data_IF_677027697940
#
_entry.id   IF_677027697940
#
_cell.length_a   1.000
_cell.length_b   1.000
_cell.length_c   1.000
_cell.angle_alpha   90.00
_cell.angle_beta   90.00
_cell.angle_gamma   90.00
#
_symmetry.space_group_name_H-M   'P 1'
#
loop_
_entity.id
_entity.type
_entity.pdbx_description
1 polymer ?
#
# COMPACT_ATOMS: atom_id res chain seq x y z
N UNK A 1 16.24 -16.69 5.00
CA UNK A 1 16.35 -15.37 4.89
C UNK A 1 14.92 -14.71 5.22
N UNK A 2 14.90 -13.50 5.81
CA UNK A 2 13.81 -12.73 5.79
C UNK A 2 13.36 -12.13 4.87
N UNK A 3 12.20 -11.88 4.74
CA UNK A 3 11.26 -11.20 3.18
C UNK A 3 11.90 -9.92 3.57
N UNK A 4 11.94 -8.49 3.45
CA UNK A 4 11.97 -7.19 3.87
C UNK A 4 10.95 -7.04 3.87
N UNK A 5 10.66 -6.02 5.12
CA UNK A 5 9.27 -5.35 5.32
C UNK A 5 9.73 -4.07 4.75
N UNK A 6 8.33 -2.80 3.93
CA UNK A 6 7.99 -1.90 3.64
C UNK A 6 6.79 -1.65 4.53
N UNK A 7 7.69 -0.34 5.67
CA UNK A 7 6.09 0.03 6.38
C UNK A 7 5.98 1.70 5.42
N UNK A 8 4.83 1.39 5.15
CA UNK A 8 4.27 2.46 5.02
C UNK A 8 3.00 3.42 5.39
N UNK A 9 3.42 4.85 5.09
CA UNK A 9 2.11 5.35 5.61
C UNK A 9 0.74 5.88 4.66
N UNK A 10 -0.35 5.68 5.35
CA UNK A 10 -1.38 6.07 4.71
C UNK A 10 -1.19 7.24 3.89
N UNK A 11 -2.07 7.62 3.06
CA UNK A 11 -1.82 9.30 1.54
C UNK A 11 -3.00 9.73 1.86
N UNK A 12 -3.13 10.56 1.65
CA UNK A 12 -4.64 11.90 1.58
C UNK A 12 -4.99 11.30 0.41
N UNK A 13 -4.28 11.53 -0.70
CA UNK A 13 -4.67 11.26 -2.10
C UNK A 13 -4.57 9.49 -2.22
N UNK A 14 -5.90 9.54 -2.04
CA UNK A 14 -6.95 7.98 -2.56
C UNK A 14 -8.03 7.78 -3.75
N UNK A 15 -8.61 6.35 -4.10
CA UNK A 15 -8.98 6.32 -5.08
C UNK A 15 -10.48 6.84 -5.06
N UNK A 16 -11.52 6.93 -5.79
CA UNK A 16 -12.65 7.78 -5.39
C UNK A 16 -13.67 6.29 -5.06
N UNK A 17 -12.96 4.91 -5.35
CA UNK A 17 -13.80 4.00 -4.86
C UNK A 17 -13.06 2.80 -4.25
N UNK A 18 -13.86 2.12 -3.27
CA UNK A 18 -13.25 0.81 -2.41
C UNK A 18 -11.79 0.16 -3.37
N UNK A 19 -10.89 -0.37 -2.92
CA UNK A 19 -9.65 -0.96 -3.25
C UNK A 19 -8.84 -1.03 -2.42
N UNK A 20 -7.81 -2.43 -2.43
CA UNK A 20 -6.95 -2.75 -1.78
C UNK A 20 -5.96 -1.89 -1.57
N UNK A 21 -4.90 -1.33 -0.42
CA UNK A 21 -4.39 -0.35 0.17
C UNK A 21 -2.91 -0.07 -1.04
N UNK A 22 -2.78 -0.95 -2.00
CA UNK A 22 -1.73 -0.97 -3.09
C UNK A 22 -2.12 0.12 -4.40
N UNK A 23 -3.81 -0.20 -4.33
CA UNK A 23 -4.16 0.71 -5.11
C UNK A 23 -5.17 1.31 -5.36
N UNK A 24 -5.69 1.86 -3.73
CA UNK A 24 -6.08 2.80 -2.64
C UNK A 24 -5.31 3.50 -2.79
N UNK A 25 -4.36 4.05 -2.07
CA UNK A 25 -3.71 5.37 -1.93
C UNK A 25 -2.68 5.60 -3.15
N UNK A 26 -2.69 6.94 -3.75
CA UNK A 26 -2.64 7.34 -4.62
C UNK A 26 -1.27 8.49 -4.71
N UNK A 27 -0.81 8.98 -3.25
CA UNK A 27 0.08 10.03 -2.86
C UNK A 27 2.02 9.55 -3.72
N UNK A 28 2.97 10.49 -3.42
CA UNK A 28 3.76 10.49 -4.17
C UNK A 28 4.65 9.35 -3.28
N UNK A 29 4.89 8.66 -2.18
CA UNK A 29 5.00 7.64 -1.58
C UNK A 29 4.89 6.52 -2.59
N UNK A 30 3.57 5.99 -2.27
CA UNK A 30 2.65 4.92 -3.35
C UNK A 30 3.53 4.81 -4.72
N UNK A 31 3.30 6.39 -5.65
CA UNK A 31 3.70 6.95 -6.66
C UNK A 31 5.60 6.10 -6.77
N UNK A 32 6.03 6.57 -6.31
CA UNK A 32 7.44 6.29 -6.06
C UNK A 32 7.55 4.46 -5.56
N UNK A 33 6.89 3.97 -5.06
CA UNK A 33 7.16 2.56 -4.95
C UNK A 33 6.97 1.59 -5.83
N UNK A 34 5.68 2.06 -6.99
CA UNK A 34 4.93 1.55 -8.25
C UNK A 34 5.90 1.56 -9.20
N UNK A 35 6.81 3.02 -8.99
CA UNK A 35 7.71 3.35 -10.11
C UNK A 35 9.13 2.31 -10.02
N UNK A 36 9.14 1.53 -8.75
CA UNK A 36 10.58 1.01 -8.43
C UNK A 36 10.28 -0.75 -8.37
N UNK A 37 9.26 -1.23 -8.82
CA UNK A 37 8.66 -2.81 -8.76
C UNK A 37 9.19 -3.51 -9.68
N UNK A 38 10.26 -4.29 -9.22
CA UNK A 38 11.19 -5.10 -10.43
C UNK A 38 10.51 -5.62 -11.78
N UNK A 39 9.05 -6.25 -11.02
CA UNK A 39 8.17 -6.98 -11.73
C UNK A 39 6.52 -7.22 -11.64
N UNK A 40 6.74 -5.37 -11.17
CA UNK A 40 5.12 -4.91 -10.58
C UNK A 40 4.57 -5.88 -9.40
N UNK A 41 5.45 -6.52 -9.12
CA UNK A 41 5.02 -7.26 -7.32
C UNK A 41 5.02 -6.66 -6.78
N UNK A 42 4.12 -6.41 -5.64
CA UNK A 42 5.29 -5.91 -3.84
C UNK A 42 5.91 -6.60 -3.45
N UNK A 43 6.56 -5.76 -2.40
CA UNK A 43 7.51 -6.73 -1.61
C UNK A 43 6.34 -7.02 -0.54
N UNK A 44 6.93 -7.13 0.76
CA UNK A 44 6.16 -7.38 1.75
C UNK A 44 5.80 -5.89 2.54
N UNK A 45 4.48 -5.58 1.95
CA UNK A 45 4.03 -3.66 2.81
C UNK A 45 3.06 -4.16 3.73
N UNK A 46 3.36 -3.15 4.75
CA UNK A 46 2.21 -2.93 5.89
C UNK A 46 2.22 -1.64 5.95
N UNK A 47 0.98 -0.89 5.37
CA UNK A 47 0.42 0.37 6.07
C UNK A 47 -0.15 0.71 7.42
N UNK A 48 0.24 1.83 7.71
CA UNK A 48 0.19 2.46 8.84
C UNK A 48 -1.32 3.61 8.51
N UNK A 49 -2.44 3.19 8.64
CA UNK A 49 -3.78 3.75 8.34
C UNK A 49 -4.16 4.51 9.75
N UNK A 50 -4.80 5.44 9.78
CA UNK A 50 -5.25 6.85 11.08
C UNK A 50 -6.21 5.65 11.04
N UNK A 51 -7.00 5.02 10.24
CA UNK A 51 -8.19 4.34 10.58
C UNK A 51 -8.29 3.26 11.08
N UNK A 52 -7.52 2.41 9.97
CA UNK A 52 -7.68 1.01 10.50
C UNK A 52 -6.16 0.28 11.39
N UNK A 53 -5.32 1.38 11.44
CA UNK A 53 -4.47 0.71 12.48
C UNK A 53 -3.65 0.34 11.25
N UNK A 54 -2.46 -1.17 11.74
CA UNK A 54 -1.71 -1.99 10.71
C UNK A 54 -2.78 -2.87 9.74
N UNK A 55 -2.44 -2.89 8.22
CA UNK A 55 -2.99 -3.28 7.00
C UNK A 55 -2.02 -4.16 6.45
N UNK A 56 -2.55 -4.73 5.59
CA UNK A 56 -1.79 -5.18 4.59
C UNK A 56 -1.51 -4.33 3.60
N UNK A 57 -0.84 -4.27 2.55
CA UNK A 57 -0.46 -3.42 2.06
C UNK A 57 -0.66 -4.00 0.22
N UNK A 58 -0.79 -5.32 0.33
CA UNK A 58 -1.20 -5.76 -1.02
C UNK A 58 -2.79 -6.14 -1.04
N UNK A 59 -2.71 -6.79 -2.97
CA UNK A 59 -3.78 -6.83 -3.23
C UNK A 59 -5.18 -7.94 -2.74
N UNK A 60 -4.69 -8.96 -2.26
CA UNK A 60 -5.05 -9.93 -1.28
C UNK A 60 -5.43 -9.38 0.37
N UNK A 61 -5.11 -7.93 0.90
CA UNK A 61 -5.61 -7.63 2.02
C UNK A 61 -6.80 -6.67 1.92
N UNK A 62 -7.32 -6.54 2.86
CA UNK A 62 -8.63 -5.43 3.19
C UNK A 62 -8.81 -4.34 2.14
N UNK A 63 -9.76 -4.37 1.57
CA UNK A 63 -10.44 -3.47 1.08
C UNK A 63 -10.52 -1.87 1.54
N UNK A 64 -10.30 -0.65 1.17
CA UNK A 64 -10.35 0.58 1.94
C UNK A 64 -11.41 1.10 1.37
N UNK A 65 -11.81 2.17 2.30
CA UNK A 65 -13.34 3.23 1.62
C UNK A 65 -12.25 4.84 2.48
#
# INVERSE_FOLDING_TARGET
>A
MSKPLILMACSSTKLGHPAPAQDFYQGVMWQSLRANLPDGQLPHVVVLSALHGFIPGSRGGRTLR
#
